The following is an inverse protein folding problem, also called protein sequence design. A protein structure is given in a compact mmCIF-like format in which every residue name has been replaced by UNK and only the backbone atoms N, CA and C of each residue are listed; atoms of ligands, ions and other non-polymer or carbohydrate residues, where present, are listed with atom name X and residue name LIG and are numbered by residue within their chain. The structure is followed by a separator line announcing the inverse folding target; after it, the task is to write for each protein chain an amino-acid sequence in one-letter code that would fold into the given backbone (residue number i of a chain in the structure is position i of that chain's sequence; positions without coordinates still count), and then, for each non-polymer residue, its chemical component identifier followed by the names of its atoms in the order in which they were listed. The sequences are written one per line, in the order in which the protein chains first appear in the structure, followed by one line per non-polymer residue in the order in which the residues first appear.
data_IF_392404620233
#
_entry.id   IF_392404620233
#
_cell.length_a   1.000
_cell.length_b   1.000
_cell.length_c   1.000
_cell.angle_alpha   90.00
_cell.angle_beta   90.00
_cell.angle_gamma   90.00
#
_symmetry.space_group_name_H-M   'P 1'
#
loop_
_entity.id
_entity.type
_entity.pdbx_description
1 polymer ?
#
# COMPACT_ATOMS: atom_id res chain seq x y z
N UNK A 1 16.73 -10.59 -0.53
CA UNK A 1 16.05 -10.30 -1.49
C UNK A 1 14.95 -9.27 -1.88
N UNK A 2 15.13 -8.62 -2.93
CA UNK A 2 14.17 -7.23 -3.14
C UNK A 2 13.13 -7.94 -3.11
N UNK A 3 11.84 -6.97 -2.88
CA UNK A 3 10.42 -7.24 -2.66
C UNK A 3 9.85 -6.93 -3.89
N UNK A 4 10.10 -5.31 -4.12
CA UNK A 4 9.93 -4.79 -5.45
C UNK A 4 10.77 -3.70 -5.94
N UNK A 5 10.98 -4.09 -7.52
CA UNK A 5 12.12 -2.98 -8.24
C UNK A 5 11.50 -2.88 -9.44
N UNK A 6 11.88 -1.27 -9.41
CA UNK A 6 11.43 -0.42 -10.39
C UNK A 6 12.93 -0.09 -11.16
N UNK A 7 13.31 -0.21 -12.40
CA UNK A 7 14.13 0.05 -13.23
C UNK A 7 13.94 1.10 -14.57
N UNK A 8 14.70 2.35 -14.65
CA UNK A 8 14.44 2.85 -15.54
C UNK A 8 13.23 2.86 -16.00
N UNK A 9 12.12 3.49 -15.20
CA UNK A 9 10.74 3.30 -15.89
C UNK A 9 9.90 4.19 -15.88
N UNK A 10 9.60 4.22 -17.03
CA UNK A 10 8.92 5.04 -18.14
C UNK A 10 7.52 4.88 -18.43
N UNK A 11 6.61 5.42 -18.29
CA UNK A 11 5.19 4.90 -18.37
C UNK A 11 4.06 6.25 -19.17
N UNK A 12 3.67 6.29 -19.85
CA UNK A 12 2.69 7.32 -20.54
C UNK A 12 1.02 6.63 -21.24
N UNK A 13 0.17 7.85 -21.34
CA UNK A 13 -1.02 7.39 -21.55
C UNK A 13 -1.46 8.01 -23.22
N UNK A 14 -1.28 7.56 -24.11
CA UNK A 14 -1.88 8.05 -25.19
C UNK A 14 -0.33 8.70 -26.12
N UNK A 15 -0.04 9.65 -27.03
CA UNK A 15 0.43 9.98 -27.70
C UNK A 15 1.62 11.42 -26.75
N UNK A 16 0.95 11.50 -25.77
CA UNK A 16 1.85 12.89 -25.33
C UNK A 16 1.61 12.80 -23.92
N UNK A 17 1.03 12.22 -22.71
CA UNK A 17 1.21 12.10 -21.61
C UNK A 17 2.02 10.90 -20.61
N UNK A 18 3.26 11.76 -20.56
CA UNK A 18 4.53 10.43 -19.37
C UNK A 18 3.78 11.44 -18.28
N UNK A 19 3.75 9.79 -17.76
CA UNK A 19 3.16 9.84 -16.20
C UNK A 19 4.11 9.60 -15.23
N UNK A 20 4.98 8.53 -15.61
CA UNK A 20 6.83 8.37 -14.91
C UNK A 20 7.85 8.40 -16.68
N UNK A 21 8.78 9.10 -15.59
CA UNK A 21 10.40 9.24 -16.52
C UNK A 21 11.22 8.93 -15.76
N UNK A 22 11.84 7.85 -16.38
CA UNK A 22 12.90 7.18 -15.85
C UNK A 22 13.21 6.95 -14.12
N UNK A 23 12.10 6.40 -13.58
CA UNK A 23 11.64 6.10 -12.29
C UNK A 23 12.22 4.86 -11.69
N UNK A 24 13.05 5.33 -10.76
CA UNK A 24 13.81 3.75 -10.52
C UNK A 24 13.67 4.08 -8.84
N UNK A 25 13.21 2.86 -8.26
CA UNK A 25 12.63 2.24 -6.64
C UNK A 25 13.51 0.88 -6.75
N UNK A 26 13.72 0.44 -5.30
CA UNK A 26 13.68 -0.87 -4.70
C UNK A 26 13.64 -1.03 -3.54
N UNK A 27 12.61 -1.88 -3.38
CA UNK A 27 11.71 -1.68 -1.98
C UNK A 27 12.73 -3.58 -1.62
N UNK A 28 12.84 -3.75 -0.44
CA UNK A 28 13.52 -4.23 0.15
C UNK A 28 12.59 -5.64 1.05
N UNK A 29 12.81 -6.77 1.04
CA UNK A 29 11.62 -7.74 1.63
C UNK A 29 11.54 -6.82 3.21
N UNK A 30 10.51 -6.91 4.00
CA UNK A 30 10.47 -6.50 5.13
C UNK A 30 10.40 -5.14 5.75
N UNK A 31 10.88 -4.20 4.19
CA UNK A 31 10.58 -2.92 4.09
C UNK A 31 9.19 -2.22 4.06
N UNK A 32 9.01 -1.06 4.63
CA UNK A 32 7.54 -0.62 4.49
C UNK A 32 8.42 1.05 4.00
N UNK A 33 8.34 1.07 2.48
CA UNK A 33 8.70 2.22 1.57
C UNK A 33 7.06 3.10 1.17
N UNK A 34 7.74 4.51 1.86
CA UNK A 34 5.86 5.57 1.43
C UNK A 34 6.10 6.16 0.00
N UNK A 35 6.20 6.08 -0.57
CA UNK A 35 6.06 7.17 -1.89
C UNK A 35 5.24 8.14 -1.85
N UNK A 36 5.56 9.48 -1.27
CA UNK A 36 5.04 10.58 -1.26
C UNK A 36 5.05 11.58 -2.61
N UNK A 37 3.91 12.11 -2.70
CA UNK A 37 3.48 13.59 -3.60
C UNK A 37 2.75 13.96 -4.00
N UNK A 38 2.46 14.98 -5.16
CA UNK A 38 1.14 15.74 -5.32
C UNK A 38 0.01 14.42 -6.08
N UNK A 39 -1.44 15.11 -5.47
CA UNK A 39 -2.33 14.42 -6.85
C UNK A 39 -1.71 14.49 -8.25
N UNK A 40 -1.76 13.75 -8.96
CA UNK A 40 -1.48 13.32 -10.20
C UNK A 40 0.10 13.16 -10.38
N UNK A 41 1.16 12.92 -9.68
CA UNK A 41 2.45 13.03 -9.68
C UNK A 41 2.62 11.43 -10.57
N UNK A 42 1.54 10.79 -10.27
CA UNK A 42 2.01 9.07 -11.00
C UNK A 42 1.83 7.93 -9.72
N UNK A 43 1.84 8.92 -8.52
CA UNK A 43 1.57 7.31 -7.52
C UNK A 43 0.22 5.87 -7.56
N UNK A 44 -0.44 6.09 -7.66
CA UNK A 44 -1.13 4.76 -8.09
C UNK A 44 -0.69 4.60 -9.46
N UNK A 45 0.07 4.98 -10.37
CA UNK A 45 0.56 4.12 -11.36
C UNK A 45 1.79 3.14 -10.88
N UNK A 46 2.46 3.88 -10.20
CA UNK A 46 3.37 3.03 -9.78
C UNK A 46 2.75 1.75 -8.83
N UNK A 47 1.78 1.73 -8.30
CA UNK A 47 1.27 0.58 -7.67
C UNK A 47 0.75 -0.52 -9.00
N UNK A 48 -0.43 0.23 -10.30
CA UNK A 48 -0.53 -0.60 -11.06
C UNK A 48 0.45 -1.30 -12.08
N UNK A 49 1.78 -0.95 -11.50
CA UNK A 49 2.85 -1.47 -12.65
C UNK A 49 3.41 -2.26 -11.93
N UNK A 50 3.36 -2.53 -10.14
CA UNK A 50 3.20 -3.87 -9.82
C UNK A 50 2.19 -4.88 -9.93
N UNK A 51 0.90 -4.42 -9.70
CA UNK A 51 0.03 -5.29 -10.18
C UNK A 51 -0.52 -5.95 -11.31
N UNK A 52 0.86 -5.41 -12.29
CA UNK A 52 0.56 -5.17 -14.05
C UNK A 52 -1.28 -5.18 -14.40
N UNK A 53 -1.73 -4.18 -13.99
CA UNK A 53 -3.05 -3.21 -14.33
C UNK A 53 -2.38 -2.13 -15.49
N UNK A 54 -1.11 -2.25 -15.68
CA UNK A 54 -0.19 -1.50 -16.48
C UNK A 54 0.75 -2.12 -16.95
N UNK A 55 1.68 -1.64 -18.19
CA UNK A 55 3.24 -2.12 -18.67
C UNK A 55 3.60 -1.39 -18.66
N UNK A 56 4.99 -1.32 -18.38
CA UNK A 56 6.04 0.19 -18.82
C UNK A 56 6.10 0.28 -19.87
N UNK A 57 6.57 1.62 -20.66
CA UNK A 57 6.63 1.56 -22.08
C UNK A 57 8.44 1.58 -22.44
N UNK A 58 9.05 1.82 -21.13
CA UNK A 58 10.86 1.52 -20.47
C UNK A 58 10.39 0.94 -19.68
N UNK A 59 11.94 0.16 -19.34
CA UNK A 59 12.22 0.03 -17.97
C UNK A 59 11.81 -1.52 -18.06
N UNK A 60 12.09 -2.00 -16.75
CA UNK A 60 11.48 -2.61 -16.07
C UNK A 60 10.95 -2.94 -14.68
N UNK A 61 9.73 -3.56 -14.04
CA UNK A 61 9.11 -3.73 -13.01
C UNK A 61 9.79 -5.17 -12.15
N UNK A 62 10.12 -5.68 -11.70
CA UNK A 62 10.29 -7.13 -10.71
C UNK A 62 9.75 -6.85 -9.49
N UNK A 63 9.02 -8.39 -9.73
CA UNK A 63 8.15 -8.17 -8.27
C UNK A 63 8.77 -10.08 -7.64
N UNK A 64 9.37 -9.85 -6.33
CA UNK A 64 10.18 -10.99 -5.87
C UNK A 64 10.91 -11.35 -6.85
N UNK A 65 12.20 -10.21 -7.78
CA UNK A 65 13.06 -10.78 -8.39
C UNK A 65 12.80 -10.83 -9.40
N UNK A 66 11.16 -11.78 -10.06
CA UNK A 66 10.81 -11.70 -11.32
C UNK A 66 9.97 -10.59 -12.15
N UNK A 67 10.35 -10.19 -13.46
CA UNK A 67 9.61 -9.84 -14.46
C UNK A 67 8.30 -9.23 -14.26
N UNK A 68 7.53 -8.26 -14.04
CA UNK A 68 5.94 -8.48 -14.29
C UNK A 68 5.51 -9.03 -15.45
N UNK A 69 5.99 -8.61 -16.16
CA UNK A 69 5.67 -9.17 -17.86
C UNK A 69 5.82 -10.94 -17.68
N UNK A 70 6.63 -11.58 -17.15
CA UNK A 70 6.95 -13.05 -17.49
C UNK A 70 6.14 -13.94 -16.26
N UNK A 71 4.81 -13.03 -15.74
CA UNK A 71 4.50 -13.73 -14.40
C UNK A 71 2.94 -13.78 -15.00
N UNK A 72 2.49 -14.90 -14.81
CA UNK A 72 1.01 -14.67 -15.31
C UNK A 72 0.27 -13.84 -14.26
N UNK A 73 -0.70 -13.18 -14.99
CA UNK A 73 -1.77 -11.33 -14.28
C UNK A 73 -2.48 -11.91 -13.41
N UNK A 74 -3.15 -13.11 -13.20
CA UNK A 74 -3.63 -14.00 -12.15
C UNK A 74 -2.90 -13.93 -11.18
N UNK A 75 -1.83 -14.67 -10.97
CA UNK A 75 -1.26 -15.24 -10.31
C UNK A 75 -0.68 -14.03 -9.81
N UNK A 76 0.00 -13.08 -10.48
CA UNK A 76 0.97 -12.34 -9.82
C UNK A 76 0.12 -10.85 -9.13
N UNK A 77 -1.51 -10.59 -9.00
CA UNK A 77 -2.64 -10.31 -8.24
C UNK A 77 -3.17 -10.72 -7.43
N UNK A 78 -2.80 -12.22 -7.17
CA UNK A 78 -3.31 -12.65 -6.41
C UNK A 78 -1.99 -13.02 -5.22
N UNK A 79 -0.94 -13.16 -5.46
CA UNK A 79 0.43 -13.24 -4.55
C UNK A 79 0.66 -11.65 -3.88
N UNK A 80 0.33 -10.59 -4.60
CA UNK A 80 0.42 -9.11 -3.78
C UNK A 80 -0.74 -8.78 -3.12
N UNK A 81 -0.81 -8.42 -1.75
CA UNK A 81 -2.11 -7.84 -1.39
C UNK A 81 -2.16 -6.46 -1.91
N UNK A 82 -3.00 -6.17 -2.05
CA UNK A 82 -3.69 -4.14 -2.15
C UNK A 82 -4.49 -4.23 -1.33
N UNK A 83 -4.61 -2.71 -0.85
CA UNK A 83 -5.53 -2.00 -0.15
C UNK A 83 -5.42 -0.55 -1.03
N UNK A 84 -6.69 -0.60 -1.55
CA UNK A 84 -7.36 0.55 -2.50
C UNK A 84 -8.08 1.72 -1.36
N UNK A 85 -7.72 2.93 -2.31
CA UNK A 85 -8.20 4.33 -1.78
C UNK A 85 -9.42 4.07 -0.68
N UNK A 86 -10.60 3.71 -1.69
CA UNK A 86 -11.50 3.39 -0.93
C UNK A 86 -12.09 1.60 -0.38
N UNK A 87 -11.02 1.65 0.45
CA UNK A 87 -11.01 -0.36 0.91
C UNK A 87 -11.93 -1.31 0.26
N UNK A 88 -12.89 -1.02 -1.01
CA UNK A 88 -13.70 -1.63 -2.28
C UNK A 88 -14.01 -2.55 -1.29
N UNK A 89 -14.16 -2.82 -0.13
CA UNK A 89 -15.03 -4.28 0.63
C UNK A 89 -16.49 -4.41 -0.54
N UNK A 90 -16.75 -5.71 -0.94
CA UNK A 90 -17.45 -5.88 -1.49
C UNK A 90 -19.06 -6.53 -0.26
N UNK A 91 -20.11 -5.23 -0.88
CA UNK A 91 -21.11 -4.78 -0.46
C UNK A 91 -22.15 -6.11 0.25
N UNK A 92 -22.26 -6.88 -0.60
CA UNK A 92 -22.94 -8.07 -0.77
C UNK A 92 -22.28 -9.44 -0.10
N UNK A 93 -21.23 -9.28 0.19
CA UNK A 93 -20.27 -10.34 1.19
C UNK A 93 -20.20 -9.97 2.62
N UNK A 94 -20.24 -10.54 3.23
CA UNK A 94 -19.97 -10.64 5.09
C UNK A 94 -18.11 -10.29 5.29
N UNK A 95 -17.97 -9.79 6.30
CA UNK A 95 -16.75 -9.63 6.79
C UNK A 95 -15.81 -10.53 6.71
N UNK A 96 -16.86 -11.61 6.53
CA UNK A 96 -15.66 -13.03 6.41
C UNK A 96 -15.89 -13.14 5.60
N UNK A 97 -16.23 -13.36 4.42
CA UNK A 97 -16.64 -13.58 3.15
C UNK A 97 -15.40 -12.67 2.85
N UNK A 98 -15.46 -11.07 2.66
CA UNK A 98 -14.61 -10.31 2.25
C UNK A 98 -13.09 -10.59 2.52
N UNK A 99 -13.08 -11.34 3.56
CA UNK A 99 -11.57 -11.78 3.92
C UNK A 99 -11.08 -12.84 3.15
N UNK A 100 -12.40 -13.51 2.86
CA UNK A 100 -12.05 -15.06 2.65
C UNK A 100 -12.15 -15.14 0.98
N UNK A 101 -12.11 -14.40 -0.02
CA UNK A 101 -12.22 -14.25 -1.08
C UNK A 101 -10.87 -14.29 -2.11
N UNK A 102 -10.14 -13.93 -1.94
CA UNK A 102 -8.88 -15.14 -2.18
C UNK A 102 -8.45 -15.76 -1.98
N UNK A 103 -8.40 -16.27 -0.70
CA UNK A 103 -8.00 -17.92 -0.09
C UNK A 103 -8.74 -18.42 -1.10
N UNK A 104 -10.20 -18.69 -1.19
CA UNK A 104 -11.32 -18.82 -1.86
C UNK A 104 -10.86 -19.68 -3.85
N UNK A 105 -10.43 -18.07 -4.03
CA UNK A 105 -10.02 -18.03 -5.23
C UNK A 105 -9.01 -19.58 -5.79
N UNK A 106 -7.85 -19.35 -4.48
CA UNK A 106 -6.76 -20.27 -4.55
C UNK A 106 -6.97 -21.78 -3.90
N UNK A 107 -8.56 -21.82 -4.24
CA UNK A 107 -9.06 -22.90 -3.63
C UNK A 107 -8.59 -23.88 -2.21
N UNK A 108 -8.39 -22.86 -1.37
CA UNK A 108 -8.24 -23.41 0.05
C UNK A 108 -9.61 -24.12 0.46
N UNK A 109 -9.14 -25.35 1.60
CA UNK A 109 -10.28 -26.52 2.35
C UNK A 109 -11.28 -25.35 2.98
N UNK A 110 -12.04 -25.19 3.15
CA UNK A 110 -13.24 -24.31 3.95
C UNK A 110 -12.58 -24.05 5.59
N UNK A 111 -11.81 -25.09 6.38
CA UNK A 111 -11.58 -25.55 7.64
C UNK A 111 -10.23 -24.77 7.69
N UNK A 112 -9.38 -24.22 6.54
CA UNK A 112 -8.37 -23.16 5.93
C UNK A 112 -8.72 -22.09 6.18
N UNK A 113 -9.92 -22.04 5.66
CA UNK A 113 -10.57 -20.52 5.11
C UNK A 113 -10.88 -19.87 6.26
N UNK A 114 -11.72 -20.67 7.14
CA UNK A 114 -12.47 -20.43 8.31
C UNK A 114 -11.19 -20.16 9.71
N UNK A 115 -10.49 -20.77 9.75
CA UNK A 115 -9.13 -20.06 10.52
C UNK A 115 -8.42 -19.29 10.19
N UNK A 116 -8.10 -18.91 8.84
CA UNK A 116 -7.36 -17.88 8.47
C UNK A 116 -8.50 -16.60 8.77
N UNK A 117 -9.41 -16.66 8.21
CA UNK A 117 -10.33 -15.28 8.24
C UNK A 117 -10.41 -14.76 9.94
N UNK A 118 -10.59 -16.46 10.87
CA UNK A 118 -10.68 -16.14 12.64
C UNK A 118 -9.00 -14.75 12.74
N UNK A 119 -7.90 -16.14 12.29
CA UNK A 119 -6.73 -14.82 13.41
C UNK A 119 -6.30 -13.78 12.47
N UNK A 120 -6.83 -13.51 11.00
CA UNK A 120 -7.10 -12.13 10.68
C UNK A 120 -7.48 -10.80 10.90
N UNK A 121 -9.21 -11.16 11.73
CA UNK A 121 -10.01 -10.93 12.17
C UNK A 121 -9.61 -10.71 13.94
N UNK A 122 -8.87 -11.45 14.15
CA UNK A 122 -8.17 -11.08 15.87
C UNK A 122 -6.61 -10.08 15.63
N UNK A 123 -6.11 -10.52 14.01
CA UNK A 123 -5.05 -9.65 14.03
C UNK A 123 -5.70 -7.86 13.93
N UNK A 124 -6.56 -7.59 13.48
CA UNK A 124 -7.48 -6.48 13.15
C UNK A 124 -8.03 -5.89 14.17
N UNK A 125 -7.86 -6.82 15.60
CA UNK A 125 -8.80 -6.43 16.54
C UNK A 125 -9.96 -6.14 16.44
N UNK A 126 -10.57 -7.04 15.72
CA UNK A 126 -12.25 -7.27 15.72
C UNK A 126 -12.57 -8.51 16.04
N UNK A 127 -13.56 -8.79 16.83
CA UNK A 127 -13.51 -10.13 17.52
C UNK A 127 -14.51 -10.84 16.25
N UNK A 128 -13.94 -12.08 16.40
CA UNK A 128 -14.44 -13.14 14.89
C UNK A 128 -15.97 -13.25 15.16
N UNK A 129 -16.35 -13.36 15.93
CA UNK A 129 -17.75 -14.05 16.66
C UNK A 129 -18.70 -12.67 16.54
N UNK A 130 -18.21 -11.51 16.79
CA UNK A 130 -19.11 -10.33 16.77
C UNK A 130 -19.06 -9.57 15.42
N UNK A 131 -17.71 -9.44 14.43
CA UNK A 131 -18.07 -9.05 13.36
C UNK A 131 -17.95 -9.63 11.88
N UNK A 132 -17.33 -11.30 12.37
CA UNK A 132 -17.20 -11.92 10.81
C UNK A 132 -18.59 -12.19 10.10
N UNK A 133 -19.61 -12.39 10.67
CA UNK A 133 -20.83 -12.21 10.37
C UNK A 133 -21.71 -11.04 9.63
N UNK A 134 -20.88 -9.84 9.87
CA UNK A 134 -21.53 -8.73 9.72
C UNK A 134 -21.24 -7.59 8.24
N UNK A 135 -22.17 -6.67 7.78
CA UNK A 135 -21.99 -6.55 6.11
C UNK A 135 -21.01 -5.28 6.64
N UNK A 136 -20.76 -4.77 5.19
CA UNK A 136 -19.77 -3.00 5.36
C UNK A 136 -20.96 -2.18 5.89
N UNK A 137 -21.79 -2.05 5.33
CA UNK A 137 -22.38 -0.83 5.70
C UNK A 137 -22.71 -0.81 7.70
N UNK A 138 -22.51 -2.09 7.98
CA UNK A 138 -22.85 -1.87 9.59
C UNK A 138 -21.29 -1.31 10.38
N UNK A 139 -20.33 -1.45 9.62
CA UNK A 139 -19.30 -1.22 9.87
C UNK A 139 -18.77 0.55 10.06
N UNK A 140 -17.72 1.23 11.30
CA UNK A 140 -17.47 2.58 10.86
C UNK A 140 -16.39 2.70 9.83
N UNK A 141 -16.01 3.80 9.19
CA UNK A 141 -14.94 3.73 8.48
C UNK A 141 -13.75 3.10 8.87
N UNK A 142 -13.16 3.06 9.88
CA UNK A 142 -11.94 2.82 10.55
C UNK A 142 -12.20 0.68 10.68
N UNK A 143 -13.13 0.72 10.86
CA UNK A 143 -13.38 -0.78 10.99
C UNK A 143 -13.46 -1.52 9.29
N UNK A 144 -13.78 -1.13 8.34
CA UNK A 144 -13.81 -0.66 7.21
C UNK A 144 -12.48 -1.26 6.55
N UNK A 145 -11.91 -0.25 7.26
CA UNK A 145 -10.51 0.10 6.55
C UNK A 145 -9.38 -1.55 6.99
N UNK A 146 -9.93 -1.45 8.56
CA UNK A 146 -9.01 -2.73 8.85
C UNK A 146 -9.74 -3.89 8.18
N UNK A 147 -11.15 -4.33 7.87
CA UNK A 147 -11.24 -5.46 6.90
C UNK A 147 -10.44 -5.63 5.59
N UNK A 148 -10.13 -4.13 5.19
CA UNK A 148 -9.49 -4.09 3.70
C UNK A 148 -7.90 -4.48 4.12
N UNK A 149 -7.25 -3.83 4.96
CA UNK A 149 -5.87 -4.76 5.73
C UNK A 149 -6.02 -6.16 5.75
N UNK A 150 -7.14 -7.03 6.29
CA UNK A 150 -7.21 -8.31 6.26
C UNK A 150 -7.59 -9.17 5.25
N UNK A 151 -8.40 -8.18 4.53
CA UNK A 151 -8.20 -8.50 3.09
C UNK A 151 -7.45 -9.14 2.00
N UNK A 152 -6.48 -7.79 2.23
CA UNK A 152 -4.98 -8.01 1.79
C UNK A 152 -4.26 -8.75 2.46
N UNK A 153 -3.84 -9.34 3.16
CA UNK A 153 -3.29 -9.71 4.35
C UNK A 153 -3.52 -11.44 4.09
N UNK A 154 -5.18 -11.67 3.10
CA UNK A 154 -5.59 -13.36 3.49
C UNK A 154 -4.81 -14.27 3.06
N UNK A 155 -4.02 -14.18 1.93
CA UNK A 155 -3.01 -15.33 1.40
C UNK A 155 -1.94 -15.19 1.93
N UNK A 156 -1.37 -14.58 3.04
CA UNK A 156 -0.59 -14.31 3.36
C UNK A 156 0.38 -13.76 1.89
N UNK A 157 0.49 -12.57 1.46
CA UNK A 157 1.16 -12.20 0.43
C UNK A 157 2.43 -11.62 1.03
N UNK A 158 4.12 -12.13 0.46
CA UNK A 158 5.00 -11.17 0.42
C UNK A 158 5.14 -9.90 0.14
N UNK A 159 4.17 -9.31 -0.38
CA UNK A 159 4.21 -8.26 -0.96
C UNK A 159 3.15 -7.33 -0.78
N UNK A 160 2.60 -5.76 0.36
CA UNK A 160 1.62 -5.04 0.13
C UNK A 160 1.68 -3.95 -0.54
N UNK A 161 0.72 -3.46 -1.50
CA UNK A 161 0.16 -2.40 -1.91
C UNK A 161 -0.82 -1.86 -1.54
N UNK A 162 -0.52 -0.07 -0.86
CA UNK A 162 -1.24 0.54 -0.45
C UNK A 162 -1.76 2.22 -1.07
N UNK A 163 -2.70 2.30 -1.51
CA UNK A 163 -3.17 2.85 -2.12
C UNK A 163 -4.11 3.68 -1.14
N UNK A 164 -3.30 5.60 -0.40
CA UNK A 164 -3.73 6.15 0.57
C UNK A 164 -4.72 5.78 1.03
N UNK A 165 -4.07 4.78 1.76
CA UNK A 165 -5.47 3.92 3.10
C UNK A 165 -6.19 4.89 4.11
N UNK A 166 -5.17 6.06 4.69
CA UNK A 166 -5.83 6.45 5.73
C UNK A 166 -6.30 7.62 4.92
N UNK A 167 -6.68 8.43 4.44
CA UNK A 167 -7.55 9.59 3.50
C UNK A 167 -8.33 9.94 3.98
N UNK A 168 -9.08 9.10 3.65
CA UNK A 168 -10.70 9.24 3.94
C UNK A 168 -11.37 9.10 5.71
N UNK A 169 -10.04 9.35 6.57
CA UNK A 169 -10.71 9.04 7.84
C UNK A 169 -10.29 10.37 8.47
N UNK A 170 -11.13 10.41 9.88
CA UNK A 170 -10.65 11.60 10.39
C UNK A 170 -9.32 11.14 11.57
N UNK A 171 -8.88 12.73 11.37
CA UNK A 171 -7.59 12.98 12.04
C UNK A 171 -7.24 11.72 13.69
N UNK A 172 -8.37 11.80 14.65
CA UNK A 172 -8.65 10.40 15.63
C UNK A 172 -8.24 9.11 15.03
N UNK A 173 -9.09 8.39 14.42
CA UNK A 173 -8.89 7.53 14.13
C UNK A 173 -7.97 7.31 13.02
N UNK A 174 -7.78 8.41 12.22
CA UNK A 174 -6.50 7.79 11.16
C UNK A 174 -5.32 7.52 11.96
N UNK A 175 -5.15 8.20 13.00
CA UNK A 175 -3.66 8.01 14.24
C UNK A 175 -3.62 6.75 14.80
N UNK A 176 -4.88 6.28 14.91
CA UNK A 176 -5.21 5.28 15.96
C UNK A 176 -4.66 3.42 14.82
N UNK A 177 -5.52 4.28 13.63
CA UNK A 177 -4.86 2.60 12.90
C UNK A 177 -3.88 2.54 12.41
N UNK A 178 -2.92 4.07 11.79
CA UNK A 178 -1.63 4.28 11.77
C UNK A 178 -0.93 3.17 12.95
N UNK A 179 -0.98 3.51 14.05
CA UNK A 179 -0.17 2.40 15.09
C UNK A 179 -0.57 1.24 15.04
N UNK A 180 -1.83 0.84 14.98
CA UNK A 180 -2.09 -0.42 14.65
C UNK A 180 -1.47 -1.29 13.58
N UNK A 181 -1.34 -0.31 12.33
CA UNK A 181 -0.61 -0.91 11.03
C UNK A 181 0.72 -1.25 11.24
N UNK A 182 1.35 -0.23 11.90
CA UNK A 182 2.75 -0.21 12.32
C UNK A 182 2.81 -1.60 13.57
N UNK A 183 1.75 -1.70 14.60
CA UNK A 183 1.93 -3.58 15.02
C UNK A 183 1.89 -4.42 13.93
N UNK A 184 0.79 -4.42 13.36
CA UNK A 184 0.73 -5.28 12.07
C UNK A 184 1.80 -5.81 11.39
N UNK A 185 2.41 -4.64 10.74
CA UNK A 185 3.35 -4.49 9.87
C UNK A 185 4.86 -4.95 10.84
N UNK A 186 5.23 -4.77 12.00
CA UNK A 186 6.16 -5.52 13.08
C UNK A 186 5.72 -6.94 13.27
N UNK A 187 4.66 -7.46 13.03
CA UNK A 187 4.59 -8.98 13.39
C UNK A 187 4.55 -10.15 11.76
N UNK A 188 4.36 -9.00 10.79
CA UNK A 188 4.28 -9.99 9.23
C UNK A 188 5.25 -9.74 8.52
N UNK A 189 6.05 -8.77 8.89
CA UNK A 189 7.21 -7.93 8.29
C UNK A 189 7.50 -8.12 6.39
N UNK A 190 6.43 -7.48 6.12
CA UNK A 190 5.84 -7.77 4.74
C UNK A 190 6.96 -6.40 3.88
N UNK A 191 7.25 -6.32 2.99
CA UNK A 191 7.83 -5.97 1.72
C UNK A 191 6.71 -4.93 1.37
N UNK A 192 6.61 -3.44 2.04
CA UNK A 192 5.36 -2.48 2.09
C UNK A 192 5.55 -1.23 0.92
N UNK A 193 4.54 -1.20 0.23
CA UNK A 193 4.73 0.15 -0.92
C UNK A 193 3.55 0.90 -0.71
N UNK A 194 3.11 1.83 0.36
CA UNK A 194 2.74 2.96 1.03
C UNK A 194 3.35 3.95 -0.12
N UNK A 195 1.60 4.60 -0.71
CA UNK A 195 1.55 5.47 -1.60
C UNK A 195 0.26 6.95 -0.86
N UNK A 196 1.31 7.63 -0.67
CA UNK A 196 0.06 8.68 0.13
C UNK A 196 0.28 10.17 -0.20
N UNK A 197 -0.48 11.34 0.09
CA UNK A 197 -0.23 12.54 0.13
C UNK A 197 0.44 13.31 1.04
N UNK A 198 0.08 12.57 2.34
CA UNK A 198 0.08 12.99 3.66
C UNK A 198 1.95 12.95 3.91
N UNK A 199 2.53 13.82 3.84
CA UNK A 199 4.20 13.43 4.61
C UNK A 199 4.26 13.19 6.19
N UNK A 200 3.10 13.53 6.82
CA UNK A 200 2.97 13.07 8.19
C UNK A 200 2.70 11.28 8.55
N UNK A 201 2.05 10.99 7.85
CA UNK A 201 1.62 9.64 7.70
C UNK A 201 2.97 9.05 6.94
N UNK A 202 3.74 9.57 5.90
CA UNK A 202 4.75 8.77 5.84
C UNK A 202 6.22 8.62 6.68
N UNK A 203 6.15 9.61 7.39
CA UNK A 203 7.07 10.24 8.37
C UNK A 203 6.90 8.89 9.69
N UNK A 204 5.66 8.78 9.71
CA UNK A 204 4.76 8.39 10.90
C UNK A 204 5.21 6.57 10.47
N UNK A 205 5.17 5.88 9.40
CA UNK A 205 5.17 4.55 8.89
C UNK A 205 6.20 4.24 8.60
N UNK A 206 6.60 4.82 7.31
CA UNK A 206 7.79 4.43 6.54
C UNK A 206 9.42 3.73 7.18
N UNK A 207 10.19 2.86 7.15
CA UNK A 207 11.28 3.12 6.99
C UNK A 207 12.24 3.84 6.11
N UNK A 208 11.52 4.19 4.54
CA UNK A 208 12.28 4.45 3.66
C UNK A 208 11.15 5.44 3.47
N UNK A 209 11.46 6.64 2.45
CA UNK A 209 10.41 7.38 1.96
C UNK A 209 10.74 8.11 0.50
N UNK A 210 10.57 7.61 -0.29
CA UNK A 210 10.80 8.49 -1.72
C UNK A 210 9.61 9.72 -2.09
N UNK A 211 10.18 10.56 -2.56
CA UNK A 211 9.01 11.96 -3.04
C UNK A 211 9.24 11.71 -4.28
N UNK A 212 7.63 12.00 -4.93
CA UNK A 212 8.06 11.68 -6.71
C UNK A 212 7.12 12.92 -7.00
N UNK A 213 7.21 13.47 -7.52
CA UNK A 213 7.64 15.04 -8.66
C UNK A 213 7.42 14.90 -10.28
N UNK A 214 6.18 15.28 -10.54
CA UNK A 214 6.00 15.15 -12.37
C UNK A 214 6.61 13.91 -13.00
N UNK A 215 6.35 12.58 -12.27
CA UNK A 215 6.93 11.43 -12.28
C UNK A 215 8.00 11.09 -12.38
N UNK A 216 8.99 11.65 -11.63
CA UNK A 216 10.20 11.40 -11.03
C UNK A 216 10.43 11.41 -9.88
N UNK A 217 11.47 10.45 -9.04
CA UNK A 217 11.81 10.21 -8.36
C UNK A 217 12.48 11.07 -7.33
N UNK A 218 12.56 12.41 -6.85
CA UNK A 218 13.55 13.34 -6.72
C UNK A 218 14.06 13.64 -5.98
N UNK A 219 14.06 12.94 -5.00
CA UNK A 219 14.46 12.29 -3.53
C UNK A 219 13.84 10.88 -2.78
N UNK A 220 14.98 9.84 -1.91
CA UNK A 220 14.33 8.94 -1.46
C UNK A 220 15.86 8.64 -0.32
N UNK A 221 15.26 8.53 0.75
CA UNK A 221 16.05 8.42 1.77
C UNK A 221 14.94 8.26 3.48
N UNK A 222 15.96 7.49 4.34
CA UNK A 222 15.07 7.32 5.80
C UNK A 222 14.44 8.84 6.12
N UNK A 223 13.09 8.82 6.88
CA UNK A 223 12.63 9.51 7.37
C UNK A 223 13.64 10.57 8.44
N UNK A 224 14.51 10.11 8.72
CA UNK A 224 15.76 10.95 9.61
C UNK A 224 16.17 12.02 8.87
N UNK A 225 16.60 11.25 7.84
CA UNK A 225 17.18 12.12 6.58
C UNK A 225 16.52 12.82 5.60
N UNK A 226 15.19 13.05 5.57
CA UNK A 226 14.45 14.00 5.03
C UNK A 226 14.97 15.45 5.45
N UNK A 227 14.88 15.63 6.36
CA UNK A 227 14.84 16.88 7.14
C UNK A 227 16.35 18.05 6.32
N UNK A 228 17.43 17.49 5.71
CA UNK A 228 18.77 17.68 5.19
C UNK A 228 18.44 17.58 3.83
N UNK A 229 17.09 17.72 3.27
CA UNK A 229 16.95 17.43 1.71
C UNK A 229 17.24 18.46 0.86
N UNK A 230 18.53 18.61 0.09
CA UNK A 230 18.40 20.02 -0.49
C UNK A 230 17.57 20.40 -1.39
N UNK A 231 16.60 19.52 -2.02
CA UNK A 231 15.58 19.56 -2.84
C UNK A 231 14.03 20.79 -2.29
N UNK A 232 14.33 21.55 -3.02
CA UNK A 232 13.16 22.73 -2.73
C UNK A 232 11.81 22.27 -2.32
N UNK A 233 10.62 21.20 -3.50
CA UNK A 233 9.82 20.40 -3.68
C UNK A 233 9.73 19.15 -1.55
N UNK A 234 11.02 18.95 -1.66
CA UNK A 234 10.81 17.78 -0.47
C UNK A 234 11.19 18.68 0.70
N UNK A 235 11.50 20.21 0.57
CA UNK A 235 11.23 20.84 1.72
C UNK A 235 10.13 21.40 2.21
N UNK A 236 9.57 21.83 0.99
CA UNK A 236 8.32 22.55 1.07
C UNK A 236 6.93 21.26 1.69
N UNK A 237 6.88 19.83 1.39
CA UNK A 237 6.38 18.86 1.94
C UNK A 237 6.71 18.81 3.04
N UNK A 238 8.17 18.81 3.83
CA UNK A 238 8.53 18.69 5.20
C UNK A 238 8.12 19.86 5.96
N UNK A 239 8.27 20.87 5.74
CA UNK A 239 7.50 22.22 6.28
C UNK A 239 5.88 22.05 6.32
N UNK A 240 5.30 21.50 5.52
CA UNK A 240 4.09 20.95 6.06
C UNK A 240 3.47 20.80 6.60
N UNK A 241 4.53 19.93 7.72
CA UNK A 241 3.80 19.32 8.68
C UNK A 241 4.51 18.95 9.64
N UNK A 242 5.99 20.09 10.18
CA UNK A 242 6.72 20.36 11.00
C UNK A 242 6.06 21.36 11.58
N UNK A 243 5.40 21.92 12.32
CA UNK A 243 4.70 22.71 13.12
C UNK A 243 5.75 24.15 13.28
N UNK A 244 5.45 25.13 12.33
CA UNK A 244 6.04 26.60 12.54
C UNK A 244 6.26 26.94 13.74
N UNK A 245 7.07 26.97 14.33
CA UNK A 245 7.85 27.94 15.54
C UNK A 245 7.38 28.66 15.33
N UNK A 246 6.05 29.47 15.89
CA UNK A 246 5.85 30.85 16.21
C UNK A 246 6.73 31.03 17.30
N UNK A 247 7.63 32.23 16.32
CA UNK A 247 8.62 33.09 17.16
C UNK A 247 7.88 34.10 17.46
#
# INVERSE_FOLDING_TARGET
MDGVEFRHVSYGVGARTRILDDFSLTIGAGETCALVGASGAGKTTVLKLVNRLALPDAGDVRVLGRDTREWDPIRLRRSVGYVIQDVGLFPHLTVADNIAVVPRLEEWQDDRVAGRVRELLELIDLAPDTYGNRWPDELSGGQRQRVGVARALAVDPPVLLMDEPFGALDPITRRQLQLEFRRIQARVAKCVLLVTHDMAEALALADRIGVLDEGRLIWSGTPQAITDADHPRVRALVESVVPVRLT
#
